data_IF_401317739824
#
_entry.id   IF_401317739824
#
_cell.length_a   1.000
_cell.length_b   1.000
_cell.length_c   1.000
_cell.angle_alpha   90.00
_cell.angle_beta   90.00
_cell.angle_gamma   90.00
#
_symmetry.space_group_name_H-M   'P 1'
#
loop_
_entity.id
_entity.type
_entity.pdbx_description
1 polymer ?
#
# COMPACT_ATOMS: atom_id res chain seq x y z
N UNK A 1 -18.51 -3.62 -3.48
CA UNK A 1 -17.14 -2.85 -2.82
C UNK A 1 -16.48 -3.09 -4.83
N UNK A 2 -16.14 -2.01 -5.38
CA UNK A 2 -15.47 -2.09 -6.36
C UNK A 2 -14.53 -2.45 -6.75
N UNK A 3 -14.52 -3.84 -7.20
CA UNK A 3 -13.02 -5.24 -7.54
C UNK A 3 -12.02 -4.54 -8.22
N UNK A 4 -11.37 -3.26 -8.48
CA UNK A 4 -10.35 -2.86 -8.52
C UNK A 4 -9.07 -3.32 -8.55
N UNK A 5 -8.53 -4.52 -9.48
CA UNK A 5 -7.09 -5.26 -9.71
C UNK A 5 -6.15 -4.19 -9.50
N UNK A 6 -5.04 -4.12 -8.06
CA UNK A 6 -4.10 -3.17 -8.28
C UNK A 6 -3.13 -4.27 -8.97
N UNK A 7 -2.25 -3.18 -10.12
CA UNK A 7 -1.01 -3.98 -10.68
C UNK A 7 -0.12 -3.07 -11.08
N UNK A 8 0.93 -3.09 -10.55
CA UNK A 8 1.75 -1.78 -10.30
C UNK A 8 2.78 -2.60 -10.81
N UNK A 9 3.81 -1.23 -12.04
CA UNK A 9 4.75 -1.70 -13.08
C UNK A 9 5.70 -1.93 -11.94
N UNK A 10 6.73 -2.62 -12.12
CA UNK A 10 8.02 -2.76 -11.01
C UNK A 10 8.85 -1.78 -11.27
N UNK A 11 8.57 -0.39 -11.64
CA UNK A 11 9.22 1.16 -11.85
C UNK A 11 8.31 1.85 -10.31
N UNK A 12 7.16 1.65 -10.10
CA UNK A 12 6.43 1.94 -9.59
C UNK A 12 6.37 1.32 -7.78
N UNK A 13 6.18 0.18 -7.88
CA UNK A 13 6.88 -0.68 -6.53
C UNK A 13 7.76 -0.72 -5.80
N UNK A 14 9.11 -0.65 -6.90
CA UNK A 14 10.67 0.37 -6.31
C UNK A 14 10.41 1.99 -6.09
N UNK A 15 9.67 3.09 -6.55
CA UNK A 15 8.94 4.17 -6.14
C UNK A 15 8.68 4.04 -4.98
N UNK A 16 7.48 3.20 -4.48
CA UNK A 16 6.85 3.19 -3.04
C UNK A 16 7.87 2.56 -2.32
N UNK A 17 8.49 1.19 -2.25
CA UNK A 17 9.47 0.99 -1.63
C UNK A 17 10.79 1.87 -1.29
N UNK A 18 10.94 3.01 -2.11
CA UNK A 18 11.94 4.05 -1.80
C UNK A 18 11.32 4.95 -0.88
N UNK A 19 9.76 5.15 -0.84
CA UNK A 19 9.28 6.23 -0.56
C UNK A 19 8.94 5.72 1.31
N UNK A 20 8.90 4.18 1.37
CA UNK A 20 8.76 3.84 2.58
C UNK A 20 10.03 3.81 3.30
N UNK A 21 11.30 3.53 2.72
CA UNK A 21 12.27 3.61 3.08
C UNK A 21 13.32 4.96 3.20
N UNK A 22 12.40 6.42 3.00
CA UNK A 22 13.45 7.50 3.34
C UNK A 22 12.61 7.71 4.25
N UNK A 23 11.64 7.15 4.70
CA UNK A 23 11.43 7.89 6.35
C UNK A 23 11.35 9.95 6.73
N UNK A 24 11.01 9.96 5.54
CA UNK A 24 10.77 11.54 5.28
C UNK A 24 9.40 12.28 4.69
N UNK A 25 8.52 10.93 4.76
CA UNK A 25 7.34 11.63 4.91
C UNK A 25 6.13 11.14 6.01
N UNK A 26 5.54 12.32 6.16
CA UNK A 26 4.20 11.57 7.34
C UNK A 26 3.55 10.54 7.41
N UNK A 27 3.50 9.78 8.08
CA UNK A 27 2.36 8.46 7.89
C UNK A 27 1.25 8.11 6.75
N UNK A 28 0.43 9.03 6.47
CA UNK A 28 -0.29 8.75 5.44
C UNK A 28 -0.01 8.59 3.99
N UNK A 29 1.12 9.36 3.58
CA UNK A 29 1.94 8.67 2.30
C UNK A 29 2.11 7.21 2.75
N UNK A 30 3.24 7.38 3.53
CA UNK A 30 3.21 5.73 4.10
C UNK A 30 2.59 4.23 4.15
N UNK A 31 1.59 5.16 5.34
CA UNK A 31 0.45 4.22 4.16
C UNK A 31 -0.08 3.76 3.74
N UNK A 32 -0.53 4.55 2.77
CA UNK A 32 -0.99 4.08 1.22
C UNK A 32 -0.09 3.65 0.57
N UNK A 33 1.18 4.19 0.55
CA UNK A 33 2.19 3.42 -0.17
C UNK A 33 2.27 1.45 0.46
N UNK A 34 2.28 0.98 1.39
CA UNK A 34 2.01 0.09 2.22
C UNK A 34 0.96 -0.59 1.86
N UNK A 35 -0.61 0.38 1.36
CA UNK A 35 -2.07 -0.54 0.90
C UNK A 35 -1.81 -0.83 -0.26
N UNK A 36 -1.17 0.38 -1.62
CA UNK A 36 -0.65 -0.25 -2.77
C UNK A 36 0.51 -1.17 -3.03
N UNK A 37 1.02 -1.68 -2.06
CA UNK A 37 2.21 -2.61 -2.55
C UNK A 37 0.91 -4.20 -1.64
N UNK A 38 0.54 -4.15 -0.69
CA UNK A 38 -0.21 -5.06 -0.53
C UNK A 38 -1.55 -5.49 -1.36
N UNK A 39 -2.32 -4.66 -1.52
CA UNK A 39 -3.39 -4.85 -3.04
C UNK A 39 -2.44 -5.30 -4.08
N UNK A 40 -1.27 -4.95 -4.79
CA UNK A 40 -0.63 -5.26 -5.64
C UNK A 40 -0.18 -7.31 -5.78
N UNK A 41 -0.18 -7.51 -4.48
CA UNK A 41 0.16 -8.69 -4.06
C UNK A 41 -1.24 -9.74 -3.54
N UNK A 42 -2.04 -8.54 -4.27
CA UNK A 42 -3.29 -9.89 -4.03
C UNK A 42 -4.05 -9.89 -2.38
N UNK A 43 -3.66 -8.77 -1.52
CA UNK A 43 -4.29 -8.76 -0.18
C UNK A 43 -5.53 -8.10 -0.44
N UNK A 44 -6.24 -8.57 0.66
CA UNK A 44 -7.92 -8.60 0.64
C UNK A 44 -7.90 -6.92 1.56
N UNK A 45 -8.59 -6.39 1.58
CA UNK A 45 -8.79 -5.16 2.47
C UNK A 45 -9.08 -5.16 4.15
N UNK A 46 -9.41 -6.49 4.36
CA UNK A 46 -9.65 -6.91 5.58
C UNK A 46 -7.51 -7.20 5.91
N UNK A 47 -7.23 -7.83 4.83
CA UNK A 47 -5.75 -8.22 5.86
C UNK A 47 -5.18 -6.96 5.55
N UNK A 48 -5.51 -6.17 4.41
CA UNK A 48 -4.54 -5.38 4.66
C UNK A 48 -4.56 -3.79 5.54
N UNK A 49 -6.37 -4.21 6.50
CA UNK A 49 -6.58 -3.41 7.57
C UNK A 49 -5.29 -4.35 8.88
N UNK A 50 -5.64 -5.38 8.97
CA UNK A 50 -5.38 -6.13 10.10
C UNK A 50 -3.38 -6.34 9.76
N UNK A 51 -3.19 -6.28 8.86
CA UNK A 51 -1.45 -5.74 8.86
C UNK A 51 -0.82 -4.57 9.02
N UNK A 52 -1.59 -3.48 8.87
CA UNK A 52 -1.42 -1.85 8.91
C UNK A 52 -2.16 -1.45 10.09
N UNK A 53 -3.21 -2.05 10.79
CA UNK A 53 -3.88 -1.63 11.82
C UNK A 53 -4.42 -0.37 11.65
N UNK A 54 -4.99 -0.20 10.76
CA UNK A 54 -5.56 0.94 9.82
C UNK A 54 -7.29 0.69 9.55
N UNK A 55 -7.97 1.54 9.62
CA UNK A 55 -9.40 1.64 9.33
C UNK A 55 -9.89 1.76 8.00
N UNK A 56 -10.68 0.75 7.21
CA UNK A 56 -11.38 1.20 5.86
C UNK A 56 -11.40 2.71 6.01
N UNK A 57 -11.51 3.45 4.83
CA UNK A 57 -12.06 4.48 4.58
C UNK A 57 -12.97 4.67 3.53
#
# INVERSE_FOLDING_TARGET
>A
MRKHRVQLKVSYRRSLLALIRSGRHSARPITRARILLMSDRRATDQQIVQALHTSLA
#
